data_IF_824098698508
#
_entry.id   IF_824098698508
#
_cell.length_a   1.000
_cell.length_b   1.000
_cell.length_c   1.000
_cell.angle_alpha   90.00
_cell.angle_beta   90.00
_cell.angle_gamma   90.00
#
_symmetry.space_group_name_H-M   'P 1'
#
loop_
_entity.id
_entity.type
_entity.pdbx_description
1 polymer ?
#
# COMPACT_ATOMS: atom_id res chain seq x y z
N UNK A 1 11.52 9.35 34.69
CA UNK A 1 10.79 9.59 33.55
C UNK A 1 10.93 11.22 32.66
N UNK A 2 11.18 11.45 31.64
CA UNK A 2 11.15 12.55 31.19
C UNK A 2 9.72 12.99 31.17
N UNK A 3 9.46 14.48 31.30
CA UNK A 3 8.04 15.36 30.72
C UNK A 3 7.80 15.03 29.33
N UNK A 4 7.18 14.48 28.75
CA UNK A 4 6.60 15.12 26.96
C UNK A 4 6.67 16.06 26.77
N UNK A 5 6.20 17.42 27.44
CA UNK A 5 6.60 18.30 27.31
C UNK A 5 7.79 19.23 27.48
N UNK A 6 8.80 18.51 27.93
CA UNK A 6 10.10 18.72 27.95
C UNK A 6 10.82 18.26 26.04
N UNK A 7 10.31 17.08 25.98
CA UNK A 7 10.43 16.61 24.64
C UNK A 7 9.71 17.11 23.23
N UNK A 8 8.98 18.34 23.85
CA UNK A 8 8.56 19.40 22.56
C UNK A 8 9.33 19.57 20.99
N UNK A 9 10.43 19.96 21.52
CA UNK A 9 11.58 20.17 20.23
C UNK A 9 12.16 18.93 19.40
N UNK A 10 12.27 18.20 20.36
CA UNK A 10 13.04 16.52 19.96
C UNK A 10 11.63 16.18 19.00
N UNK A 11 11.02 16.14 19.39
CA UNK A 11 9.35 15.78 18.65
C UNK A 11 9.31 16.71 16.92
N UNK A 12 8.95 18.10 17.80
CA UNK A 12 8.92 18.64 16.68
C UNK A 12 10.14 18.00 15.31
N UNK A 13 11.43 18.83 15.59
CA UNK A 13 12.63 18.14 14.58
C UNK A 13 12.35 16.84 14.11
N UNK A 14 12.08 16.11 14.81
CA UNK A 14 12.21 14.85 14.75
C UNK A 14 11.11 14.59 13.32
N UNK A 15 9.80 15.31 13.20
CA UNK A 15 9.00 15.11 12.43
C UNK A 15 8.97 15.93 11.28
N UNK A 16 9.96 17.27 11.39
CA UNK A 16 10.44 17.89 10.26
C UNK A 16 11.20 17.03 9.73
N UNK A 17 12.25 16.34 10.32
CA UNK A 17 13.24 15.98 9.05
C UNK A 17 12.91 14.73 8.30
N UNK A 18 11.94 14.18 8.99
CA UNK A 18 11.37 13.08 8.44
C UNK A 18 10.79 13.07 7.12
N UNK A 19 9.52 14.14 7.80
CA UNK A 19 8.97 14.64 6.29
C UNK A 19 9.72 15.00 5.47
N UNK A 20 11.19 15.56 5.42
CA UNK A 20 11.51 16.36 4.47
C UNK A 20 12.47 15.56 3.58
N UNK A 21 13.10 14.31 4.64
CA UNK A 21 13.66 12.97 4.19
C UNK A 21 12.11 12.35 3.36
N UNK A 22 11.28 11.90 4.03
CA UNK A 22 10.33 11.06 3.01
C UNK A 22 9.85 11.41 1.45
N UNK A 23 9.81 13.29 1.60
CA UNK A 23 9.11 13.93 0.73
C UNK A 23 10.75 13.78 -0.28
N UNK A 24 11.97 14.12 0.05
CA UNK A 24 12.74 13.70 -1.11
C UNK A 24 13.30 12.43 -1.58
N UNK A 25 12.80 11.24 -1.03
CA UNK A 25 12.90 10.19 -1.43
C UNK A 25 11.66 9.61 -2.26
N UNK A 26 10.39 10.35 -1.97
CA UNK A 26 9.70 9.97 -2.89
C UNK A 26 9.87 11.08 -4.37
N UNK A 27 10.31 12.00 -4.32
CA UNK A 27 10.50 12.44 -5.25
C UNK A 27 11.87 12.14 -6.25
N UNK A 28 12.73 11.41 -5.57
CA UNK A 28 13.77 11.09 -6.25
C UNK A 28 13.67 9.56 -6.76
N UNK A 29 13.43 8.97 -6.13
CA UNK A 29 13.35 7.56 -6.10
C UNK A 29 12.42 6.92 -7.48
N UNK A 30 12.38 6.88 -8.62
CA UNK A 30 11.30 6.22 -9.27
C UNK A 30 10.40 4.64 -8.84
N UNK A 31 10.39 4.43 -7.64
CA UNK A 31 10.20 3.05 -7.29
C UNK A 31 8.76 2.39 -7.79
N UNK A 32 7.85 3.89 -7.76
CA UNK A 32 6.56 3.90 -7.97
C UNK A 32 6.53 3.93 -9.64
N UNK A 33 6.87 3.67 -9.99
CA UNK A 33 6.68 3.99 -11.80
C UNK A 33 6.20 2.58 -12.76
N UNK A 34 6.42 1.60 -12.19
CA UNK A 34 5.85 0.45 -12.46
C UNK A 34 5.15 -0.60 -11.96
N UNK A 35 4.18 0.58 -10.61
CA UNK A 35 3.45 0.31 -10.50
C UNK A 35 2.00 0.69 -10.79
N UNK A 36 2.14 1.15 -11.83
CA UNK A 36 0.83 1.72 -12.76
C UNK A 36 1.16 1.44 -14.20
N UNK A 37 0.12 0.81 -14.39
CA UNK A 37 -0.25 0.69 -16.28
C UNK A 37 -1.24 1.19 -16.32
N UNK A 38 -1.24 2.12 -17.91
CA UNK A 38 -2.51 2.46 -18.54
C UNK A 38 -3.53 1.09 -18.76
N UNK A 39 -4.87 1.17 -18.74
CA UNK A 39 -5.45 0.34 -19.21
C UNK A 39 -5.64 0.52 -20.91
N UNK A 40 -5.78 -0.91 -21.44
CA UNK A 40 -5.95 -1.04 -23.05
C UNK A 40 -7.31 -0.69 -22.93
N UNK A 41 -7.58 0.54 -24.13
CA UNK A 41 -9.02 0.89 -24.03
C UNK A 41 -9.83 1.89 -23.23
N UNK A 42 -8.75 2.64 -22.51
CA UNK A 42 -9.10 3.51 -21.46
C UNK A 42 -10.64 3.86 -20.82
N UNK A 43 -10.68 4.30 -22.38
CA UNK A 43 -12.12 5.53 -21.80
C UNK A 43 -13.38 4.84 -22.18
N UNK A 44 -13.04 3.41 -22.81
CA UNK A 44 -14.40 2.37 -22.87
C UNK A 44 -14.45 1.70 -21.41
N UNK A 45 -13.78 1.62 -21.17
CA UNK A 45 -13.67 0.86 -19.59
C UNK A 45 -13.84 2.37 -18.91
N UNK A 46 -13.67 3.56 -18.78
CA UNK A 46 -14.37 4.73 -18.18
C UNK A 46 -15.26 4.93 -18.26
N UNK A 47 -15.86 4.61 -19.42
CA UNK A 47 -17.29 5.02 -19.81
C UNK A 47 -18.19 3.90 -19.23
N UNK A 48 -18.16 3.04 -19.30
CA UNK A 48 -19.03 1.59 -19.19
C UNK A 48 -18.62 1.69 -17.45
N UNK A 49 -17.78 2.05 -16.81
CA UNK A 49 -17.71 2.28 -15.39
C UNK A 49 -19.00 3.56 -15.02
N UNK A 50 -18.76 4.56 -15.85
CA UNK A 50 -19.53 5.70 -15.32
C UNK A 50 -20.97 5.63 -15.59
N UNK A 51 -21.28 4.68 -16.46
CA UNK A 51 -23.05 4.27 -17.26
C UNK A 51 -23.41 3.25 -16.04
N UNK A 52 -22.59 2.55 -15.40
CA UNK A 52 -22.79 1.36 -14.41
C UNK A 52 -22.73 2.39 -12.42
N UNK A 53 -22.57 3.47 -12.85
CA UNK A 53 -22.54 4.39 -11.73
C UNK A 53 -21.45 4.08 -10.49
N UNK A 54 -20.68 3.44 -11.08
CA UNK A 54 -19.22 3.00 -9.63
C UNK A 54 -18.82 4.03 -8.70
N UNK A 55 -19.48 3.77 -7.85
CA UNK A 55 -19.03 4.55 -6.85
C UNK A 55 -17.86 4.36 -5.83
N UNK A 56 -16.87 5.39 -5.68
CA UNK A 56 -15.65 5.21 -4.83
C UNK A 56 -15.84 3.80 -3.81
N UNK A 57 -15.15 3.41 -3.96
CA UNK A 57 -14.68 2.12 -3.27
C UNK A 57 -13.97 0.83 -3.70
N UNK A 58 -13.90 0.02 -2.94
CA UNK A 58 -12.87 -1.31 -3.29
C UNK A 58 -13.65 -2.52 -4.05
N UNK A 59 -13.97 -2.86 -5.12
CA UNK A 59 -14.15 -3.96 -5.86
C UNK A 59 -13.51 -5.17 -6.43
N UNK A 60 -14.22 -6.26 -5.92
CA UNK A 60 -13.24 -7.93 -5.98
C UNK A 60 -14.27 -7.68 -7.66
N UNK A 61 -13.42 -8.81 -8.76
CA UNK A 61 -13.93 -9.37 -10.15
C UNK A 61 -12.90 -10.49 -10.35
N UNK A 62 -14.52 -11.50 -10.47
CA UNK A 62 -15.45 -11.66 -9.92
C UNK A 62 -15.71 -12.03 -8.26
N UNK A 63 -16.77 -10.88 -8.01
CA UNK A 63 -17.01 -10.96 -6.54
C UNK A 63 -18.07 -12.61 -6.16
N UNK A 64 -17.61 -12.76 -4.92
CA UNK A 64 -18.53 -13.61 -4.32
C UNK A 64 -18.99 -12.71 -2.66
N UNK A 65 -20.09 -13.11 -2.13
CA UNK A 65 -20.45 -12.47 -1.19
C UNK A 65 -20.42 -13.06 0.13
N UNK A 66 -19.79 -14.44 0.04
CA UNK A 66 -20.17 -15.45 1.10
C UNK A 66 -18.81 -16.39 0.60
N UNK A 67 -18.36 -17.14 1.80
CA UNK A 67 -17.39 -18.33 1.64
C UNK A 67 -17.78 -19.95 0.86
N UNK A 68 -19.12 -19.48 0.81
CA UNK A 68 -20.07 -20.98 0.10
C UNK A 68 -19.91 -20.48 -1.48
N UNK A 69 -19.83 -19.26 -2.13
CA UNK A 69 -19.46 -19.21 -3.23
C UNK A 69 -18.57 -18.79 -4.00
N UNK A 70 -17.26 -18.97 -3.20
CA UNK A 70 -16.21 -18.79 -3.48
C UNK A 70 -15.75 -20.71 -3.81
N UNK A 71 -16.35 -21.26 -3.11
CA UNK A 71 -16.57 -23.10 -3.63
C UNK A 71 -17.61 -23.51 -4.80
N UNK A 72 -17.78 -22.52 -5.22
CA UNK A 72 -18.84 -22.88 -6.13
C UNK A 72 -18.64 -23.24 -7.21
N UNK A 73 -18.95 -24.09 -8.11
CA UNK A 73 -18.39 -24.10 -9.88
C UNK A 73 -18.39 -23.00 -10.40
N UNK A 74 -19.56 -22.41 -10.42
CA UNK A 74 -19.94 -21.18 -11.14
C UNK A 74 -19.19 -19.68 -10.88
N UNK A 75 -18.39 -19.37 -9.79
CA UNK A 75 -17.74 -18.70 -9.53
C UNK A 75 -16.41 -19.33 -9.76
N UNK A 76 -15.66 -20.46 -9.61
CA UNK A 76 -14.65 -21.15 -9.92
C UNK A 76 -14.40 -20.99 -11.83
N UNK A 77 -15.48 -21.31 -12.68
CA UNK A 77 -15.84 -21.10 -14.19
C UNK A 77 -15.50 -19.40 -14.23
N UNK A 78 -16.15 -18.37 -13.83
CA UNK A 78 -16.15 -17.12 -13.77
C UNK A 78 -14.55 -16.78 -13.69
N UNK A 79 -13.71 -17.56 -13.01
CA UNK A 79 -12.11 -16.92 -12.41
C UNK A 79 -11.91 -17.50 -13.42
N UNK A 80 -11.45 -18.94 -13.57
CA UNK A 80 -10.76 -19.92 -15.24
C UNK A 80 -11.26 -18.59 -16.28
N UNK A 81 -12.50 -18.12 -16.55
CA UNK A 81 -12.68 -17.17 -17.64
C UNK A 81 -11.68 -15.97 -18.11
N UNK A 82 -11.97 -15.57 -16.78
CA UNK A 82 -11.37 -14.15 -16.19
C UNK A 82 -11.76 -12.98 -17.14
N UNK A 83 -11.61 -11.83 -16.29
CA UNK A 83 -10.55 -11.13 -16.10
C UNK A 83 -10.71 -11.19 -14.65
N UNK A 84 -9.48 -11.65 -13.86
CA UNK A 84 -9.48 -11.55 -12.68
C UNK A 84 -8.98 -10.76 -11.87
N UNK A 85 -9.45 -9.27 -10.88
CA UNK A 85 -8.66 -8.61 -10.36
C UNK A 85 -9.65 -7.78 -8.86
N UNK A 86 -8.99 -6.43 -8.80
CA UNK A 86 -8.96 -5.67 -7.82
C UNK A 86 -9.15 -4.33 -8.21
N UNK A 87 -10.27 -3.14 -8.47
CA UNK A 87 -10.90 -2.41 -8.67
C UNK A 87 -10.80 -1.33 -7.41
N UNK A 88 -10.06 -0.30 -7.61
CA UNK A 88 -10.35 0.80 -6.61
C UNK A 88 -10.46 2.22 -7.24
N UNK A 89 -12.22 2.14 -7.14
CA UNK A 89 -12.88 3.72 -7.77
C UNK A 89 -12.26 4.90 -7.00
N UNK A 90 -11.99 5.56 -7.45
CA UNK A 90 -11.72 7.65 -6.55
C UNK A 90 -12.52 8.34 -7.01
N UNK A 91 -12.67 9.32 -5.72
CA UNK A 91 -13.53 10.27 -6.13
C UNK A 91 -13.19 11.04 -7.50
N UNK A 92 -13.72 11.70 -8.13
CA UNK A 92 -13.46 12.96 -9.26
C UNK A 92 -12.86 13.80 -8.71
N UNK A 93 -11.63 14.48 -9.02
CA UNK A 93 -10.90 15.51 -9.28
C UNK A 93 -9.54 15.04 -8.56
N UNK A 94 -8.89 13.72 -8.58
CA UNK A 94 -7.70 13.06 -8.20
C UNK A 94 -7.26 13.89 -6.98
N UNK A 95 -6.15 13.60 -6.84
CA UNK A 95 -5.57 13.14 -5.72
C UNK A 95 -4.94 14.90 -5.02
N UNK A 96 -5.59 14.91 -4.01
CA UNK A 96 -4.87 16.47 -3.11
C UNK A 96 -3.79 16.40 -2.46
N UNK A 97 -2.54 16.99 -3.11
CA UNK A 97 -1.11 17.26 -2.97
C UNK A 97 -1.01 18.20 -1.35
N UNK A 98 -1.72 18.73 -1.57
CA UNK A 98 -1.70 19.95 0.46
C UNK A 98 -2.37 18.58 0.93
N UNK A 99 -3.25 17.79 0.86
CA UNK A 99 -4.06 17.09 2.01
C UNK A 99 -3.45 15.89 2.17
N UNK A 100 -2.37 15.44 1.33
CA UNK A 100 -1.94 14.03 1.64
C UNK A 100 -0.37 14.52 2.31
N UNK A 101 0.10 15.88 2.24
CA UNK A 101 1.00 16.22 2.67
C UNK A 101 1.03 16.66 3.92
N UNK A 102 -0.12 17.05 4.71
CA UNK A 102 -0.80 17.64 5.76
C UNK A 102 -0.90 16.26 6.75
N UNK A 103 -1.40 15.09 6.02
CA UNK A 103 -1.55 13.63 6.65
C UNK A 103 -0.06 13.27 6.55
N UNK A 104 0.71 13.24 5.82
CA UNK A 104 1.50 12.60 6.17
C UNK A 104 3.03 13.43 7.64
N UNK A 105 2.83 14.92 7.60
CA UNK A 105 3.37 15.40 8.48
C UNK A 105 2.51 15.28 9.87
N UNK A 106 1.20 14.98 9.72
CA UNK A 106 0.61 14.33 11.09
C UNK A 106 0.73 13.28 11.59
N UNK A 107 1.05 12.07 10.14
CA UNK A 107 1.47 10.72 10.83
C UNK A 107 2.99 10.96 11.74
N UNK A 108 4.11 12.11 10.81
CA UNK A 108 5.56 11.46 11.60
C UNK A 108 5.36 12.12 13.08
N UNK A 109 4.76 13.41 13.29
CA UNK A 109 4.01 14.31 14.60
C UNK A 109 3.47 12.84 15.61
N UNK A 110 2.49 12.03 15.02
CA UNK A 110 1.83 11.01 16.19
C UNK A 110 3.19 9.97 16.30
N UNK A 111 3.98 9.49 15.27
CA UNK A 111 4.76 8.81 15.77
C UNK A 111 5.88 8.86 16.48
N UNK A 112 6.39 10.76 16.08
CA UNK A 112 7.91 11.23 16.91
C UNK A 112 7.09 11.26 18.69
N UNK A 113 6.08 11.50 18.63
CA UNK A 113 5.68 11.55 20.04
C UNK A 113 5.03 10.04 20.50
N UNK A 114 4.95 8.95 20.35
CA UNK A 114 5.19 7.72 20.37
C UNK A 114 6.10 7.18 20.71
N UNK A 115 7.16 7.42 20.23
CA UNK A 115 8.34 7.22 20.10
C UNK A 115 9.07 8.21 21.43
N UNK A 116 8.77 9.42 21.68
CA UNK A 116 9.43 10.42 22.39
C UNK A 116 8.79 9.58 24.01
N UNK A 117 7.37 9.16 23.99
CA UNK A 117 6.67 8.83 25.00
C UNK A 117 6.99 7.75 25.59
N UNK A 118 7.94 6.23 24.70
CA UNK A 118 8.57 5.09 24.79
C UNK A 118 9.82 5.46 25.19
N UNK A 119 10.62 6.18 24.56
CA UNK A 119 11.93 6.57 25.21
C UNK A 119 11.75 6.90 26.58
N UNK A 120 10.94 8.17 26.62
CA UNK A 120 10.95 9.12 28.67
C UNK A 120 10.70 7.92 29.39
N UNK A 121 9.67 6.48 28.88
CA UNK A 121 9.21 5.92 30.06
C UNK A 121 10.62 4.23 30.24
N UNK A 122 11.43 4.39 29.32
CA UNK A 122 12.04 3.16 29.01
C UNK A 122 13.82 3.67 29.68
N UNK A 123 13.66 5.03 29.62
CA UNK A 123 15.02 5.60 29.89
C UNK A 123 15.25 6.55 31.06
N UNK A 124 16.60 6.82 31.58
CA UNK A 124 16.71 7.66 32.51
C UNK A 124 17.17 8.98 31.86
N UNK A 125 17.03 10.31 32.83
CA UNK A 125 17.89 11.52 32.35
C UNK A 125 19.14 11.15 32.46
N UNK A 126 19.81 11.93 31.59
CA UNK A 126 21.47 11.23 31.69
C UNK A 126 21.72 10.40 30.85
N UNK A 127 21.03 9.14 30.00
CA UNK A 127 21.80 8.28 29.43
C UNK A 127 22.36 8.49 28.26
N UNK A 128 23.50 7.57 27.97
CA UNK A 128 24.32 7.96 26.48
C UNK A 128 23.79 7.94 25.69
N UNK A 129 24.06 8.79 24.41
CA UNK A 129 23.54 8.61 23.31
C UNK A 129 23.11 7.73 22.69
N UNK A 130 24.15 6.65 22.42
CA UNK A 130 23.85 5.57 21.74
C UNK A 130 22.44 4.49 22.41
N UNK A 131 22.17 4.45 23.76
CA UNK A 131 21.31 3.67 23.85
C UNK A 131 19.96 4.54 23.98
N UNK A 132 19.98 5.67 23.56
CA UNK A 132 19.06 6.44 23.94
C UNK A 132 18.32 6.03 22.03
N UNK A 133 19.38 6.11 20.95
CA UNK A 133 19.07 5.97 20.11
C UNK A 133 18.87 4.32 19.62
N UNK A 134 19.75 3.22 20.27
CA UNK A 134 19.02 2.08 20.22
C UNK A 134 17.33 1.68 19.96
N UNK A 135 17.42 2.25 21.35
CA UNK A 135 15.72 2.57 22.27
C UNK A 135 14.53 3.06 21.09
N UNK A 136 15.09 4.44 20.72
CA UNK A 136 13.95 5.57 20.27
C UNK A 136 14.35 5.56 18.76
N UNK A 137 15.13 4.69 17.93
CA UNK A 137 15.57 4.51 16.29
C UNK A 137 14.52 2.91 16.55
N UNK A 138 14.69 2.41 16.85
CA UNK A 138 14.34 0.79 16.79
C UNK A 138 12.82 0.52 16.94
N UNK A 139 12.11 1.71 18.32
CA UNK A 139 10.86 1.97 17.93
C UNK A 139 10.07 2.76 16.87
N UNK A 140 10.95 3.89 16.45
CA UNK A 140 11.00 4.13 15.31
C UNK A 140 10.41 3.68 13.97
N UNK A 141 11.55 2.59 13.69
CA UNK A 141 11.57 1.53 12.43
C UNK A 141 10.31 0.46 12.84
N UNK A 142 10.09 0.14 14.01
CA UNK A 142 8.80 -0.40 14.03
C UNK A 142 7.33 0.00 13.65
N UNK A 143 7.44 1.86 14.10
CA UNK A 143 5.99 2.51 13.97
C UNK A 143 6.40 2.85 12.14
N UNK A 144 7.24 2.87 11.50
CA UNK A 144 7.19 3.42 10.51
C UNK A 144 6.97 1.87 9.31
N UNK A 145 7.37 0.91 9.97
CA UNK A 145 7.52 -0.54 8.62
C UNK A 145 6.42 -0.80 9.17
N UNK A 146 6.05 -1.33 10.25
CA UNK A 146 4.83 -1.87 10.77
C UNK A 146 3.57 -2.09 9.92
N UNK A 147 3.18 -0.97 9.51
CA UNK A 147 2.23 -0.69 8.53
C UNK A 147 2.11 -1.45 7.41
N UNK A 148 3.32 -2.35 6.96
CA UNK A 148 3.63 -2.88 5.58
C UNK A 148 3.07 -4.27 5.28
N UNK A 149 3.07 -5.24 6.71
CA UNK A 149 3.16 -6.14 6.24
C UNK A 149 1.92 -7.06 6.00
N UNK A 150 0.67 -6.07 6.15
CA UNK A 150 -0.51 -6.72 5.98
C UNK A 150 -1.37 -6.88 4.02
N UNK A 151 0.09 -6.51 3.49
CA UNK A 151 -0.36 -6.56 1.85
C UNK A 151 0.04 -7.09 1.16
N UNK A 152 0.78 -8.46 1.56
CA UNK A 152 1.74 -9.56 0.40
C UNK A 152 0.25 -10.60 0.87
N UNK A 153 -0.46 -10.92 1.73
CA UNK A 153 -1.11 -12.49 1.82
C UNK A 153 -2.40 -12.60 0.48
N UNK A 154 -2.41 -11.44 -0.45
CA UNK A 154 -3.30 -11.65 -1.20
C UNK A 154 -3.05 -12.43 -2.36
N UNK A 155 -1.65 -12.25 -2.39
CA UNK A 155 -0.42 -12.39 -4.12
C UNK A 155 0.13 -13.33 -4.30
N UNK A 156 -0.13 -14.42 -4.44
CA UNK A 156 0.91 -16.03 -4.49
C UNK A 156 0.48 -17.16 -4.56
N UNK A 157 -0.25 -17.27 -5.74
CA UNK A 157 -0.20 -18.76 -6.13
C UNK A 157 -1.51 -19.04 -7.50
N UNK A 158 -0.81 -18.43 -8.38
CA UNK A 158 -1.85 -18.78 -9.75
C UNK A 158 -1.21 -19.09 -10.73
N UNK A 159 -0.49 -20.15 -11.22
CA UNK A 159 -0.18 -20.43 -12.46
C UNK A 159 0.62 -20.14 -13.46
N UNK A 160 2.00 -20.62 -12.90
CA UNK A 160 2.80 -21.07 -14.15
C UNK A 160 2.34 -21.79 -14.77
N UNK A 161 1.06 -22.20 -15.79
CA UNK A 161 1.06 -22.77 -17.07
C UNK A 161 1.14 -22.23 -18.57
N UNK A 162 2.34 -22.14 -18.66
CA UNK A 162 2.69 -21.82 -19.98
C UNK A 162 1.86 -22.84 -20.94
N UNK A 163 0.82 -22.20 -21.72
CA UNK A 163 0.48 -22.92 -23.00
C UNK A 163 1.33 -23.62 -23.78
N UNK A 164 1.24 -25.01 -24.08
CA UNK A 164 1.47 -25.77 -25.20
C UNK A 164 0.30 -25.70 -26.08
N UNK A 165 0.69 -24.65 -27.33
CA UNK A 165 -0.23 -24.42 -28.48
C UNK A 165 0.12 -25.93 -29.45
N UNK A 166 -0.79 -26.87 -29.61
CA UNK A 166 -0.19 -27.81 -31.05
C UNK A 166 -0.32 -27.08 -32.29
N UNK A 167 1.01 -27.37 -32.37
CA UNK A 167 0.73 -27.24 -34.16
C UNK A 167 0.25 -27.67 -34.81
N UNK A 168 -1.00 -27.68 -35.47
CA UNK A 168 -1.45 -27.93 -36.76
C UNK A 168 -0.85 -28.15 -37.94
N UNK A 169 -0.08 -29.19 -37.96
CA UNK A 169 0.89 -29.13 -39.61
C UNK A 169 -0.13 -30.20 -39.89
N UNK A 170 -0.63 -29.69 -41.32
CA UNK A 170 -1.88 -30.75 -42.21
C UNK A 170 -0.60 -31.41 -42.91
N UNK A 171 -0.63 -32.71 -43.11
CA UNK A 171 -0.21 -32.83 -44.10
C UNK A 171 -1.23 -33.73 -45.30
N UNK A 172 -1.37 -33.37 -45.96
CA UNK A 172 -2.11 -33.83 -47.23
C UNK A 172 -0.49 -35.32 -48.30
N UNK A 173 -1.58 -36.13 -48.78
CA UNK A 173 -0.77 -36.85 -49.08
C UNK A 173 -0.50 -37.42 -50.48
N UNK A 174 0.68 -37.07 -51.27
CA UNK A 174 0.88 -37.58 -53.11
C UNK A 174 1.23 -38.38 -52.28
#
# INVERSE_FOLDING_TARGET
MVALSALWLPIALSAVFVFVASALFWMVLPHHRSDWKRLPNEDSVMGALAEQEAKRGQYSFPFAASSNEWKSEEWRAKVAKGPCGLLVVLDPGGPSMGKNLALQFGHDVVISVFVAYLSGLALAPGTPYLEVFRVAGTAAVLGYVGALFRRRSGSGAAGAARSKTPSTASSTPC
#
